data_IF_327677612176
#
_entry.id   IF_327677612176
#
_cell.length_a   1.000
_cell.length_b   1.000
_cell.length_c   1.000
_cell.angle_alpha   90.00
_cell.angle_beta   90.00
_cell.angle_gamma   90.00
#
_symmetry.space_group_name_H-M   'P 1'
#
loop_
_entity.id
_entity.type
_entity.pdbx_description
1 polymer ?
#
# COMPACT_ATOMS: atom_id res chain seq x y z
N UNK A 1 -19.96 29.25 -51.43
CA UNK A 1 -20.40 28.52 -50.16
C UNK A 1 -19.53 27.41 -50.10
N UNK A 2 -18.74 27.89 -49.27
CA UNK A 2 -19.30 27.35 -47.80
C UNK A 2 -19.70 25.61 -47.50
N UNK A 3 -18.56 24.49 -46.99
CA UNK A 3 -17.70 24.53 -45.63
C UNK A 3 -17.14 24.02 -45.54
N UNK A 4 -16.26 24.46 -44.85
CA UNK A 4 -14.96 23.21 -44.07
C UNK A 4 -15.27 22.59 -43.32
N UNK A 5 -13.91 21.31 -42.48
CA UNK A 5 -13.78 20.65 -41.70
C UNK A 5 -14.45 19.09 -41.78
N UNK A 6 -13.60 18.27 -41.47
CA UNK A 6 -12.66 17.92 -40.35
C UNK A 6 -11.85 16.92 -40.77
N UNK A 7 -10.22 17.22 -39.92
CA UNK A 7 -9.12 16.29 -40.29
C UNK A 7 -9.73 15.19 -39.03
N UNK A 8 -10.22 13.94 -38.92
CA UNK A 8 -10.18 13.48 -37.70
C UNK A 8 -8.60 12.97 -37.78
N UNK A 9 -8.28 14.02 -35.93
CA UNK A 9 -7.59 13.45 -35.38
C UNK A 9 -7.97 11.89 -34.82
N UNK A 10 -7.37 11.41 -34.93
CA UNK A 10 -7.02 10.06 -34.50
C UNK A 10 -6.38 10.19 -33.22
N UNK A 11 -7.65 9.92 -31.89
CA UNK A 11 -6.51 10.14 -30.64
C UNK A 11 -5.98 8.86 -30.40
N UNK A 12 -5.36 8.81 -30.34
CA UNK A 12 -4.20 7.64 -30.34
C UNK A 12 -4.75 7.03 -28.64
N UNK A 13 -5.60 7.00 -27.94
CA UNK A 13 -5.88 6.05 -26.89
C UNK A 13 -4.90 5.50 -26.67
N UNK A 14 -3.64 5.61 -25.75
CA UNK A 14 -2.75 4.74 -25.48
C UNK A 14 -2.91 4.25 -24.02
N UNK A 15 -3.58 3.49 -24.16
CA UNK A 15 -4.22 2.59 -23.02
C UNK A 15 -2.71 2.58 -21.74
N UNK A 16 -3.22 3.80 -21.08
CA UNK A 16 -2.19 3.37 -19.35
C UNK A 16 -2.53 1.93 -19.46
N UNK A 17 -1.19 1.51 -19.56
CA UNK A 17 -0.98 -0.03 -19.42
C UNK A 17 -0.68 0.17 -17.86
N UNK A 18 -1.13 0.10 -17.24
CA UNK A 18 -1.32 0.18 -15.56
C UNK A 18 -1.04 -1.23 -15.27
N UNK A 19 -0.18 -1.64 -15.36
CA UNK A 19 0.36 -3.19 -15.32
C UNK A 19 0.26 -3.74 -14.07
N UNK A 20 -1.35 -4.39 -14.16
CA UNK A 20 -1.99 -4.92 -13.39
C UNK A 20 -1.34 -6.32 -13.18
N UNK A 21 0.02 -6.10 -12.67
CA UNK A 21 0.09 -7.84 -12.05
C UNK A 21 -0.60 -8.45 -11.08
N UNK A 22 -1.56 -9.07 -12.06
CA UNK A 22 -2.50 -10.13 -11.38
C UNK A 22 -1.93 -11.10 -10.89
N UNK A 23 -1.30 -11.29 -10.10
CA UNK A 23 -1.02 -11.84 -9.37
C UNK A 23 -2.41 -12.74 -8.99
N UNK A 24 -2.08 -14.28 -8.93
CA UNK A 24 -3.38 -15.04 -8.76
C UNK A 24 -2.99 -15.91 -7.52
N UNK A 25 -4.41 -15.77 -6.77
CA UNK A 25 -4.75 -16.44 -5.62
C UNK A 25 -4.02 -16.08 -4.42
N UNK A 26 -4.94 -15.73 -3.62
CA UNK A 26 -4.80 -15.86 -1.83
C UNK A 26 -3.61 -15.27 -1.48
N UNK A 27 -2.71 -15.17 -2.24
CA UNK A 27 -1.35 -14.43 -1.61
C UNK A 27 -0.80 -13.08 -1.69
N UNK A 28 -2.11 -12.25 -1.75
CA UNK A 28 -1.86 -10.96 -2.00
C UNK A 28 -3.03 -10.36 -1.53
N UNK A 29 -2.59 -9.09 -0.64
CA UNK A 29 -3.36 -8.44 -0.12
C UNK A 29 -4.60 -7.31 -0.84
N UNK A 30 -5.83 -7.26 -0.60
CA UNK A 30 -6.95 -6.66 -0.69
C UNK A 30 -6.40 -4.70 -0.28
N UNK A 31 -6.27 -3.98 -0.92
CA UNK A 31 -6.35 -2.87 -0.50
C UNK A 31 -7.14 -1.86 -0.94
N UNK A 32 -7.59 -0.78 -0.15
CA UNK A 32 -8.58 0.07 -0.02
C UNK A 32 -7.89 1.10 -1.16
N UNK A 33 -8.01 1.86 -1.55
CA UNK A 33 -8.34 3.14 -2.37
C UNK A 33 -6.74 3.58 -1.86
N UNK A 34 -6.39 4.25 -0.65
CA UNK A 34 -5.69 5.00 -0.14
C UNK A 34 -4.29 4.65 -0.14
N UNK A 35 -4.64 3.20 0.07
CA UNK A 35 -3.39 1.71 -0.15
C UNK A 35 -2.86 1.77 -1.61
N UNK A 36 -3.95 1.75 -2.57
CA UNK A 36 -3.37 1.46 -3.96
C UNK A 36 -2.32 2.76 -4.61
N UNK A 37 -2.90 3.85 -3.79
CA UNK A 37 -1.84 5.34 -4.42
C UNK A 37 -0.81 4.97 -3.58
N UNK A 38 -0.22 4.80 -2.29
CA UNK A 38 0.60 4.68 -1.53
C UNK A 38 1.60 3.58 -2.45
N UNK A 39 1.25 2.28 -2.51
CA UNK A 39 1.66 1.12 -3.43
C UNK A 39 2.14 1.55 -4.79
N UNK A 40 1.38 2.68 -5.16
CA UNK A 40 1.87 3.09 -6.97
C UNK A 40 3.14 4.16 -7.06
N UNK A 41 3.44 4.80 -5.45
CA UNK A 41 4.33 5.38 -5.48
C UNK A 41 5.45 4.87 -5.14
N UNK A 42 6.60 4.89 -5.83
CA UNK A 42 7.88 4.30 -5.55
C UNK A 42 8.25 4.74 -4.12
N UNK A 43 8.03 5.86 -3.89
CA UNK A 43 9.08 6.45 -2.58
C UNK A 43 8.31 5.85 -1.22
N UNK A 44 7.05 5.24 -1.41
CA UNK A 44 5.94 4.70 -0.57
C UNK A 44 5.52 3.50 -0.53
N UNK A 45 5.87 2.71 -1.62
CA UNK A 45 5.52 1.76 -1.67
C UNK A 45 6.39 0.53 -0.88
N UNK A 46 5.50 0.06 -0.24
CA UNK A 46 6.17 -1.92 0.59
C UNK A 46 6.14 -2.32 0.22
N UNK A 47 6.96 -3.45 -0.21
CA UNK A 47 6.95 -5.14 -0.58
C UNK A 47 5.76 -6.01 -0.02
N UNK A 48 4.99 -6.69 -1.11
CA UNK A 48 3.95 -7.38 -0.62
C UNK A 48 4.25 -8.51 1.00
N UNK A 49 5.72 -8.76 0.53
CA UNK A 49 6.32 -9.66 1.35
C UNK A 49 6.90 -9.33 3.16
N UNK A 50 6.77 -7.76 3.15
CA UNK A 50 7.39 -6.85 4.17
C UNK A 50 6.12 -7.05 4.99
N UNK A 51 4.50 -6.81 4.53
CA UNK A 51 3.46 -6.58 4.78
C UNK A 51 3.26 -7.33 5.56
N UNK A 52 3.60 -8.74 4.50
CA UNK A 52 3.06 -10.69 5.16
C UNK A 52 4.11 -10.53 6.84
N UNK A 53 5.44 -10.45 6.85
CA UNK A 53 5.89 -10.65 7.62
C UNK A 53 5.75 -9.87 8.94
N UNK A 54 5.29 -8.43 8.54
CA UNK A 54 4.74 -7.44 9.61
C UNK A 54 3.54 -7.85 10.01
N UNK A 55 2.60 -8.46 9.31
CA UNK A 55 1.51 -9.36 10.15
C UNK A 55 1.95 -10.40 10.92
N UNK A 56 2.72 -11.37 10.59
CA UNK A 56 2.61 -12.72 11.09
C UNK A 56 3.67 -12.52 12.29
N UNK A 57 4.91 -11.53 12.48
CA UNK A 57 5.69 -11.29 13.75
C UNK A 57 5.60 -9.99 14.26
N UNK A 58 4.84 -8.81 13.93
CA UNK A 58 4.75 -7.76 14.22
C UNK A 58 3.23 -7.85 15.93
N UNK A 59 3.55 -6.94 16.58
CA UNK A 59 3.17 -6.95 17.82
C UNK A 59 1.68 -6.59 17.71
N UNK A 60 0.32 -7.12 17.72
CA UNK A 60 -0.48 -6.77 17.30
C UNK A 60 -1.46 -5.74 18.54
N UNK A 61 -2.28 -5.41 18.12
CA UNK A 61 -3.17 -3.78 19.27
C UNK A 61 -4.81 -4.00 18.00
N UNK A 62 -5.67 -3.67 19.18
CA UNK A 62 -6.69 -2.90 18.54
C UNK A 62 -6.51 -1.99 17.79
N UNK A 63 -7.47 -1.86 16.91
CA UNK A 63 -7.28 -0.26 15.93
C UNK A 63 -7.67 0.55 16.62
N UNK A 64 -6.89 1.42 16.58
CA UNK A 64 -7.18 3.00 16.97
C UNK A 64 -8.29 3.61 16.75
N UNK A 65 -9.46 3.09 16.09
CA UNK A 65 -10.61 3.49 14.99
C UNK A 65 -11.91 2.64 15.63
N UNK A 66 -11.77 1.52 16.30
CA UNK A 66 -12.56 0.74 16.95
C UNK A 66 -13.16 0.02 15.56
N UNK A 67 -12.44 -0.42 14.54
CA UNK A 67 -13.22 -1.65 13.60
C UNK A 67 -12.28 -2.58 14.02
N UNK A 68 -12.99 -4.11 13.15
CA UNK A 68 -12.41 -5.27 13.52
C UNK A 68 -11.22 -5.57 12.91
N UNK A 69 -9.96 -4.56 12.10
CA UNK A 69 -9.28 -4.72 11.55
C UNK A 69 -8.12 -4.68 12.95
N UNK A 70 -7.30 -5.80 12.76
CA UNK A 70 -5.86 -5.37 13.74
C UNK A 70 -4.62 -4.66 13.03
N UNK A 71 -4.47 -3.67 14.15
CA UNK A 71 -2.75 -3.13 13.47
C UNK A 71 -1.63 -3.64 14.19
N UNK A 72 -1.02 -3.73 13.26
CA UNK A 72 0.51 -4.45 13.42
C UNK A 72 1.54 -3.34 13.07
N UNK A 73 2.10 -3.71 14.38
CA UNK A 73 3.60 -2.93 14.62
C UNK A 73 4.86 -3.69 14.56
N UNK A 74 5.79 -3.89 13.38
CA UNK A 74 6.68 -3.98 13.56
C UNK A 74 8.04 -3.33 13.26
N UNK A 75 9.73 -3.21 13.53
CA UNK A 75 10.24 -3.14 12.51
C UNK A 75 10.48 -3.41 11.50
N UNK A 76 11.08 -2.35 10.27
CA UNK A 76 11.26 -3.20 8.35
C UNK A 76 12.49 -2.20 8.11
N UNK A 77 13.14 -3.03 7.22
CA UNK A 77 14.06 -2.64 6.32
C UNK A 77 13.55 -2.06 4.97
N UNK A 78 13.50 -1.22 4.68
CA UNK A 78 13.62 -0.60 3.24
C UNK A 78 15.03 0.12 2.76
N UNK A 79 15.09 -0.39 1.47
CA UNK A 79 16.61 -0.17 0.86
C UNK A 79 17.58 0.01 1.66
N UNK A 80 17.71 -0.98 2.82
CA UNK A 80 19.07 -1.38 3.82
C UNK A 80 18.60 -0.51 5.29
N UNK A 81 17.78 0.72 5.01
CA UNK A 81 17.25 1.37 5.67
C UNK A 81 16.27 1.23 7.11
N UNK A 82 16.76 0.83 8.17
CA UNK A 82 15.40 0.55 9.01
C UNK A 82 14.61 1.69 9.55
N UNK A 83 13.54 1.21 9.63
CA UNK A 83 11.81 1.62 9.97
C UNK A 83 10.71 0.90 10.98
N UNK A 84 10.29 1.81 11.56
CA UNK A 84 9.10 1.13 12.38
C UNK A 84 8.20 1.33 11.84
N UNK A 85 7.04 0.61 11.44
CA UNK A 85 6.04 0.24 10.59
C UNK A 85 4.86 -0.27 11.30
N UNK A 86 3.92 0.22 10.61
CA UNK A 86 2.52 0.34 11.35
C UNK A 86 1.60 -0.54 9.90
N UNK A 87 0.75 -1.05 10.30
CA UNK A 87 -0.03 -2.30 9.42
C UNK A 87 -1.53 -2.31 9.38
N UNK A 88 -2.84 -1.63 9.26
CA UNK A 88 -3.71 -2.48 9.82
C UNK A 88 -4.33 -3.27 8.49
N UNK A 89 -4.83 -4.40 9.19
CA UNK A 89 -4.94 -5.76 8.54
C UNK A 89 -6.66 -6.29 8.92
N UNK A 90 -7.40 -6.62 7.89
CA UNK A 90 -8.32 -6.93 8.03
C UNK A 90 -8.45 -8.64 7.49
N UNK A 91 -8.28 -9.86 8.71
CA UNK A 91 -7.98 -11.26 8.30
C UNK A 91 -9.62 -11.48 7.34
N UNK A 92 -11.04 -10.94 7.74
CA UNK A 92 -12.29 -11.55 7.31
C UNK A 92 -12.21 -11.24 5.92
N UNK A 93 -11.54 -9.89 5.24
CA UNK A 93 -11.62 -9.52 3.96
C UNK A 93 -10.38 -9.68 3.14
N UNK A 94 -9.17 -9.96 3.69
CA UNK A 94 -7.90 -9.88 3.45
C UNK A 94 -7.38 -8.50 2.85
N UNK A 95 -7.79 -7.28 3.81
CA UNK A 95 -7.72 -6.29 3.40
C UNK A 95 -6.86 -5.22 4.38
N UNK A 96 -6.23 -4.89 3.50
CA UNK A 96 -5.06 -3.36 4.23
C UNK A 96 -5.71 -2.45 4.05
N UNK A 97 -6.53 -1.69 5.25
CA UNK A 97 -6.95 -0.63 5.54
C UNK A 97 -6.30 0.56 5.16
N UNK A 98 -4.68 -0.03 5.68
CA UNK A 98 -3.86 1.51 6.09
C UNK A 98 -2.26 0.92 6.42
N UNK A 99 -1.42 1.32 5.99
CA UNK A 99 0.29 1.43 6.26
C UNK A 99 0.75 2.71 6.41
N UNK A 100 1.76 2.13 7.09
CA UNK A 100 2.79 3.51 7.25
C UNK A 100 4.17 3.09 8.21
N UNK A 101 5.13 3.46 7.37
CA UNK A 101 6.72 3.62 7.76
C UNK A 101 7.23 4.65 7.89
N UNK A 102 7.70 5.18 9.11
CA UNK A 102 9.00 6.20 9.48
C UNK A 102 9.88 6.06 10.79
N UNK A 103 10.49 6.70 11.20
CA UNK A 103 11.74 6.63 11.97
C UNK A 103 11.55 7.23 13.50
N UNK A 104 10.10 7.53 13.29
CA UNK A 104 9.70 8.41 14.42
C UNK A 104 9.10 7.57 15.65
N UNK A 105 8.56 7.48 16.52
CA UNK A 105 7.54 6.47 17.02
C UNK A 105 6.28 6.29 16.88
N UNK A 106 6.00 5.09 16.55
CA UNK A 106 4.48 4.08 16.36
C UNK A 106 4.45 3.17 16.87
N UNK A 107 3.01 3.44 17.62
CA UNK A 107 2.23 2.66 18.44
C UNK A 107 3.46 2.43 19.52
N UNK A 108 3.87 1.10 19.65
CA UNK A 108 4.51 1.02 21.25
C UNK A 108 6.01 0.51 20.54
N UNK A 109 6.31 1.20 19.22
CA UNK A 109 7.63 0.89 18.45
C UNK A 109 8.76 2.53 19.23
N UNK A 110 9.81 2.64 19.57
CA UNK A 110 10.57 3.27 20.08
C UNK A 110 10.90 4.40 18.67
N UNK A 111 11.63 5.77 19.07
CA UNK A 111 12.20 5.98 17.29
C UNK A 111 13.64 5.13 17.16
N UNK A 112 13.54 5.32 15.90
CA UNK A 112 14.74 4.99 15.23
C UNK A 112 15.96 6.33 14.56
N UNK A 113 16.73 5.74 16.03
CA UNK A 113 18.42 7.06 15.29
C UNK A 113 18.50 6.76 13.54
N UNK A 114 19.11 8.32 13.30
CA UNK A 114 19.13 8.62 12.19
C UNK A 114 20.23 7.92 11.70
#
# INVERSE_FOLDING_TARGET
LGFGIAAARNKVIIPKKTSTAKSSGKDIFNYTDKVNEHMANLDRAVPVQTLKEAIKGGIPMPDPRGSRATMYYSEIYINGKKYNFEVLYDNTTNTIYHFKYDRRPLGPLSAISK
#
